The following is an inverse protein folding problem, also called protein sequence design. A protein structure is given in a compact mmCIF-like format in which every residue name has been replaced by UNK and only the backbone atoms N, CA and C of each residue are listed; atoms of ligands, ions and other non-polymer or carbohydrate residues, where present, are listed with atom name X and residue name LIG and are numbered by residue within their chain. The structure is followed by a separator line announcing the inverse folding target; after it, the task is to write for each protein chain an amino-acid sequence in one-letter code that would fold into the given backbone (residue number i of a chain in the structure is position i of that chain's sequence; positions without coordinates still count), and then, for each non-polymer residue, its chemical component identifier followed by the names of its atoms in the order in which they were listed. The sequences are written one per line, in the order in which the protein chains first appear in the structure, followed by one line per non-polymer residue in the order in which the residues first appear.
data_IF_289639713870
#
_entry.id   IF_289639713870
#
_cell.length_a   1.000
_cell.length_b   1.000
_cell.length_c   1.000
_cell.angle_alpha   90.00
_cell.angle_beta   90.00
_cell.angle_gamma   90.00
#
_symmetry.space_group_name_H-M   'P 1'
#
loop_
_entity.id
_entity.type
_entity.pdbx_description
1 polymer ?
#
# COMPACT_ATOMS: atom_id res chain seq x y z
N UNK A 1 14.45 12.66 3.78
CA UNK A 1 14.28 11.82 4.53
C UNK A 1 12.81 11.47 4.12
N UNK A 2 11.48 12.51 4.73
CA UNK A 2 10.56 11.70 4.71
C UNK A 2 9.84 11.79 3.16
N UNK A 3 10.43 12.16 1.85
CA UNK A 3 9.83 11.42 1.15
C UNK A 3 10.26 10.85 0.40
N UNK A 4 11.63 10.06 0.60
CA UNK A 4 12.06 8.82 0.30
C UNK A 4 11.28 7.55 0.93
N UNK A 5 10.97 7.90 2.26
CA UNK A 5 10.14 6.96 3.00
C UNK A 5 8.72 6.66 2.77
N UNK A 6 7.89 7.64 2.08
CA UNK A 6 6.66 8.27 0.79
C UNK A 6 6.62 7.40 0.05
N UNK A 7 7.59 7.60 -0.94
CA UNK A 7 7.98 7.23 -2.23
C UNK A 7 8.35 5.87 -2.32
N UNK A 8 8.87 5.25 -1.62
CA UNK A 8 8.90 3.49 -0.76
C UNK A 8 7.71 3.07 -0.61
N UNK A 9 6.93 3.67 0.17
CA UNK A 9 5.91 3.09 0.32
C UNK A 9 4.84 3.37 -0.60
N UNK A 10 4.87 4.00 -1.40
CA UNK A 10 4.22 4.00 -2.47
C UNK A 10 4.37 3.25 -3.29
N UNK A 11 5.80 3.00 -3.63
CA UNK A 11 6.34 1.67 -4.73
C UNK A 11 5.98 0.03 -4.26
N UNK A 12 5.58 0.15 -3.18
CA UNK A 12 5.20 -1.03 -2.53
C UNK A 12 3.72 -1.23 -2.32
N UNK A 13 2.90 -0.15 -2.05
CA UNK A 13 1.30 -0.25 -2.22
C UNK A 13 1.14 -0.26 -3.41
N UNK A 14 1.97 0.13 -4.69
CA UNK A 14 1.02 -0.14 -6.28
C UNK A 14 1.30 -1.00 -6.99
N UNK A 15 3.24 -1.69 -6.93
CA UNK A 15 3.32 -2.87 -6.71
C UNK A 15 3.02 -4.38 -6.22
N UNK A 16 3.37 -4.49 -5.07
CA UNK A 16 3.10 -5.67 -3.94
C UNK A 16 1.83 -5.83 -3.54
N UNK A 17 0.71 -4.95 -3.55
CA UNK A 17 -0.67 -4.53 -3.14
C UNK A 17 -1.64 -4.35 -4.39
N UNK A 18 -0.63 -4.61 -5.89
CA UNK A 18 -1.97 -4.31 -6.62
C UNK A 18 -2.76 -2.80 -6.91
N UNK A 19 -2.10 -1.73 -6.06
CA UNK A 19 -2.67 -0.75 -6.35
C UNK A 19 -2.35 -0.19 -7.95
N UNK A 20 -1.74 -0.24 -8.35
CA UNK A 20 -1.20 0.14 -9.73
C UNK A 20 -2.43 -0.39 -10.88
N UNK A 21 -3.43 -1.45 -10.36
CA UNK A 21 -4.13 -2.10 -11.53
C UNK A 21 -5.87 -0.47 -11.31
N UNK A 22 -5.97 -1.05 -12.78
CA UNK A 22 -7.56 -0.63 -12.17
C UNK A 22 -8.59 -1.09 -11.74
N UNK A 23 -9.73 -0.45 -10.93
CA UNK A 23 -10.75 -0.61 -10.20
C UNK A 23 -11.54 -0.54 -10.77
N UNK A 24 -13.01 -1.15 -10.61
CA UNK A 24 -14.18 -1.07 -11.24
C UNK A 24 -15.12 0.40 -10.57
N UNK A 25 -14.39 0.34 -9.40
CA UNK A 25 -15.23 1.42 -8.44
C UNK A 25 -14.44 1.81 -7.50
N UNK A 26 -14.84 2.91 -6.57
CA UNK A 26 -14.39 3.63 -5.96
C UNK A 26 -14.02 2.88 -4.54
N UNK A 27 -15.05 1.80 -4.13
CA UNK A 27 -15.55 1.46 -3.25
C UNK A 27 -14.17 -0.04 -2.98
N UNK A 28 -14.06 -0.52 -4.13
CA UNK A 28 -12.98 -1.20 -3.99
C UNK A 28 -12.03 -1.16 -3.84
N UNK A 29 -11.47 -0.14 -4.88
CA UNK A 29 -10.43 0.71 -4.81
C UNK A 29 -10.21 0.59 -3.16
N UNK A 30 -10.85 1.49 -2.33
CA UNK A 30 -10.81 2.08 -0.86
C UNK A 30 -10.47 0.89 -0.09
N UNK A 31 -10.85 -0.06 -0.39
CA UNK A 31 -11.16 -1.48 0.51
C UNK A 31 -9.78 -1.92 0.23
N UNK A 32 -9.08 -2.45 -1.01
CA UNK A 32 -8.06 -2.37 -1.40
C UNK A 32 -6.83 -1.84 -0.66
N UNK A 33 -6.81 -0.42 -0.30
CA UNK A 33 -6.01 0.47 -0.12
C UNK A 33 -5.98 0.40 1.50
N UNK A 34 -7.10 0.38 1.92
CA UNK A 34 -7.15 0.20 3.05
C UNK A 34 -6.85 -0.46 4.17
N UNK A 35 -7.08 -2.22 3.39
CA UNK A 35 -5.85 -3.73 3.36
C UNK A 35 -4.43 -3.10 3.45
N UNK A 36 -4.05 -2.95 2.42
CA UNK A 36 -2.64 -3.07 1.99
C UNK A 36 -2.31 -1.76 3.31
N UNK A 37 -2.72 -0.70 3.68
CA UNK A 37 -2.18 0.43 4.74
C UNK A 37 -2.22 -0.55 6.15
N UNK A 38 -2.96 -1.18 6.80
CA UNK A 38 -3.32 -2.46 7.44
C UNK A 38 -1.75 -3.27 7.57
N UNK A 39 -1.84 -4.04 5.81
CA UNK A 39 -0.48 -5.61 6.26
C UNK A 39 0.79 -4.79 6.17
N UNK A 40 1.07 -3.42 4.96
CA UNK A 40 2.27 -3.14 5.59
C UNK A 40 2.53 -2.43 7.22
N UNK A 41 1.95 -2.19 7.69
CA UNK A 41 1.93 -1.81 9.23
C UNK A 41 1.82 -2.83 10.06
N UNK A 42 0.89 -3.57 9.51
CA UNK A 42 1.01 -4.82 11.01
C UNK A 42 1.95 -6.15 10.55
N UNK A 43 1.99 -6.68 9.33
CA UNK A 43 2.32 -7.96 9.20
C UNK A 43 3.31 -8.00 8.64
N UNK A 44 4.03 -6.94 7.79
CA UNK A 44 5.86 -6.49 7.59
C UNK A 44 6.12 -6.81 8.67
N UNK A 45 6.67 -7.66 9.36
CA UNK A 45 8.08 -7.98 10.23
C UNK A 45 9.06 -6.59 9.84
N UNK A 46 8.50 -5.84 10.89
CA UNK A 46 9.72 -4.90 10.91
C UNK A 46 10.79 -5.39 12.05
N UNK A 47 11.26 -5.92 11.17
CA UNK A 47 13.23 -6.54 12.14
C UNK A 47 13.40 -5.42 12.58
N UNK A 48 13.61 -5.38 13.93
CA UNK A 48 14.38 -4.18 14.95
C UNK A 48 15.99 -4.00 14.57
#
# INVERSE_FOLDING_TARGET
MKHAVAERVNGILKYEFGLIDTFENFKNLSQQLDQSIYYYNNLRPHFP
#
